data_IF_590016995026
#
_entry.id   IF_590016995026
#
_cell.length_a   1.000
_cell.length_b   1.000
_cell.length_c   1.000
_cell.angle_alpha   90.00
_cell.angle_beta   90.00
_cell.angle_gamma   90.00
#
_symmetry.space_group_name_H-M   'P 1'
#
loop_
_entity.id
_entity.type
_entity.pdbx_description
1 polymer ?
#
# COMPACT_ATOMS: atom_id res chain seq x y z
N UNK A 1 -17.78 6.47 -11.73
CA UNK A 1 -16.93 4.96 -12.11
C UNK A 1 -16.26 5.60 -13.20
N UNK A 2 -14.75 5.49 -13.46
CA UNK A 2 -13.93 5.65 -14.27
C UNK A 2 -14.45 5.81 -16.16
N UNK A 3 -15.36 4.66 -16.34
CA UNK A 3 -15.92 4.75 -17.90
C UNK A 3 -16.61 6.07 -17.98
N UNK A 4 -17.17 6.68 -17.04
CA UNK A 4 -17.87 8.20 -17.78
C UNK A 4 -16.75 8.99 -17.45
N UNK A 5 -15.66 8.87 -17.08
CA UNK A 5 -15.30 9.88 -16.77
C UNK A 5 -14.04 10.32 -17.84
N UNK A 6 -13.60 9.10 -17.93
CA UNK A 6 -12.96 8.62 -19.71
C UNK A 6 -13.75 9.90 -20.77
N UNK A 7 -15.02 9.38 -20.85
CA UNK A 7 -15.90 9.44 -21.92
C UNK A 7 -15.72 11.38 -22.07
N UNK A 8 -16.15 11.66 -20.60
CA UNK A 8 -16.52 12.84 -20.83
C UNK A 8 -14.70 13.76 -20.62
N UNK A 9 -14.00 13.65 -20.36
CA UNK A 9 -12.20 13.65 -20.69
C UNK A 9 -12.31 13.82 -22.31
N UNK A 10 -12.90 12.80 -22.99
CA UNK A 10 -12.39 12.49 -24.36
C UNK A 10 -13.34 13.48 -24.98
N UNK A 11 -14.79 13.91 -24.98
CA UNK A 11 -15.54 14.63 -25.07
C UNK A 11 -14.98 16.14 -24.86
N UNK A 12 -14.63 16.74 -23.70
CA UNK A 12 -14.21 18.02 -23.71
C UNK A 12 -13.04 18.04 -24.40
N UNK A 13 -12.07 17.03 -24.83
CA UNK A 13 -10.80 17.04 -26.10
C UNK A 13 -11.00 17.34 -27.14
N UNK A 14 -12.27 16.86 -27.63
CA UNK A 14 -13.00 16.65 -28.95
C UNK A 14 -13.17 18.02 -29.28
N UNK A 15 -14.00 18.84 -28.38
CA UNK A 15 -15.31 19.89 -28.42
C UNK A 15 -13.68 21.60 -27.89
N UNK A 16 -12.38 20.84 -27.69
CA UNK A 16 -11.78 21.71 -27.09
C UNK A 16 -12.00 22.57 -26.22
N UNK A 17 -12.33 22.07 -25.34
CA UNK A 17 -12.91 22.28 -23.76
C UNK A 17 -11.80 22.72 -22.98
N UNK A 18 -11.07 21.00 -22.74
CA UNK A 18 -9.74 20.92 -22.12
C UNK A 18 -8.76 20.66 -23.27
N UNK A 19 -7.71 20.70 -22.92
CA UNK A 19 -6.21 20.38 -23.41
C UNK A 19 -5.94 19.08 -22.78
N UNK A 20 -5.24 18.07 -23.18
CA UNK A 20 -4.50 16.92 -22.72
C UNK A 20 -3.47 17.33 -21.34
N UNK A 21 -3.35 17.27 -20.47
CA UNK A 21 -2.30 18.00 -19.61
C UNK A 21 -0.95 17.26 -20.33
N UNK A 22 0.27 17.82 -19.99
CA UNK A 22 1.27 17.37 -20.19
C UNK A 22 1.38 16.00 -19.73
N UNK A 23 2.10 15.29 -20.40
CA UNK A 23 2.47 14.09 -19.87
C UNK A 23 3.61 14.13 -18.84
N UNK A 24 3.43 13.92 -17.97
CA UNK A 24 4.75 14.32 -16.60
C UNK A 24 4.94 13.03 -16.40
N UNK A 25 6.63 12.65 -16.88
CA UNK A 25 7.40 11.66 -16.54
C UNK A 25 7.62 11.63 -15.40
N UNK A 26 7.35 10.83 -14.36
CA UNK A 26 8.54 10.45 -12.99
C UNK A 26 9.93 9.96 -13.57
N UNK A 27 11.02 10.98 -12.71
CA UNK A 27 12.15 10.66 -12.99
C UNK A 27 12.57 8.73 -12.77
N UNK A 28 13.47 8.33 -13.37
CA UNK A 28 13.70 7.22 -13.06
C UNK A 28 14.02 7.09 -11.78
N UNK A 29 14.37 5.87 -10.79
CA UNK A 29 14.54 6.00 -9.68
C UNK A 29 15.18 4.33 -9.20
N UNK A 30 15.87 4.23 -8.62
CA UNK A 30 16.84 3.20 -8.49
C UNK A 30 16.48 1.82 -7.33
N UNK A 31 14.91 2.84 -6.28
CA UNK A 31 14.94 1.85 -5.57
C UNK A 31 13.30 2.29 -4.95
N UNK A 32 12.02 1.49 -4.83
CA UNK A 32 11.58 1.82 -4.03
C UNK A 32 10.92 0.98 -3.45
N UNK A 33 10.35 1.53 -2.18
CA UNK A 33 9.71 0.54 -1.28
C UNK A 33 7.74 0.59 -1.76
N UNK A 34 7.17 -0.64 -1.52
CA UNK A 34 5.87 -0.22 -1.86
C UNK A 34 5.68 -1.24 -0.37
N UNK A 35 4.07 -0.52 -0.06
CA UNK A 35 3.31 -0.97 0.92
C UNK A 35 1.79 -1.48 0.56
N UNK A 36 1.45 -3.06 0.72
CA UNK A 36 0.19 -3.40 0.15
C UNK A 36 -0.64 -3.78 0.83
N UNK A 37 -1.90 -3.07 1.11
CA UNK A 37 -3.36 -3.82 1.98
C UNK A 37 -3.97 -4.49 0.94
N UNK A 38 -3.94 -4.78 0.14
CA UNK A 38 -4.58 -5.29 -0.96
C UNK A 38 -4.48 -6.75 -1.24
N UNK A 39 -5.94 -7.27 -0.81
CA UNK A 39 -6.25 -9.15 -1.15
C UNK A 39 -6.74 -9.10 -2.26
N UNK A 40 -6.70 -8.37 -3.46
CA UNK A 40 -7.13 -8.88 -4.60
C UNK A 40 -6.35 -9.70 -5.29
N UNK A 41 -7.25 -10.85 -6.43
CA UNK A 41 -6.41 -11.18 -7.31
C UNK A 41 -5.21 -10.60 -8.34
N UNK A 42 -5.43 -9.08 -8.93
CA UNK A 42 -4.55 -8.08 -9.58
C UNK A 42 -4.03 -7.84 -8.83
N UNK A 43 -3.73 -7.68 -7.78
CA UNK A 43 -2.90 -7.31 -6.84
C UNK A 43 -1.79 -8.38 -6.43
N UNK A 44 -2.03 -9.66 -6.11
CA UNK A 44 -1.36 -10.94 -6.40
C UNK A 44 -0.77 -11.22 -7.75
N UNK A 45 -0.98 -11.09 -8.75
CA UNK A 45 0.03 -10.71 -10.10
C UNK A 45 0.70 -9.86 -10.02
N UNK A 46 0.14 -8.75 -9.65
CA UNK A 46 1.13 -7.32 -9.60
C UNK A 46 2.53 -7.87 -8.80
N UNK A 47 2.23 -8.34 -7.42
CA UNK A 47 3.24 -8.75 -6.74
C UNK A 47 3.92 -9.65 -7.69
N UNK A 48 3.76 -10.71 -7.80
CA UNK A 48 4.22 -11.97 -8.75
C UNK A 48 5.14 -11.70 -9.82
N UNK A 49 4.87 -10.29 -10.62
CA UNK A 49 5.48 -10.05 -11.83
C UNK A 49 6.47 -8.98 -11.23
N UNK A 50 6.51 -8.11 -9.96
CA UNK A 50 7.53 -7.61 -9.29
C UNK A 50 8.42 -8.14 -8.87
N UNK A 51 8.53 -9.65 -7.93
CA UNK A 51 9.48 -10.60 -7.06
C UNK A 51 10.02 -11.10 -8.98
N UNK A 52 9.57 -11.44 -9.49
CA UNK A 52 10.23 -11.75 -11.09
C UNK A 52 11.39 -10.45 -11.53
N UNK A 53 11.05 -9.23 -11.21
CA UNK A 53 11.57 -8.14 -11.90
C UNK A 53 12.37 -7.49 -10.64
N UNK A 54 12.63 -8.78 -9.44
CA UNK A 54 14.19 -8.56 -8.76
C UNK A 54 13.54 -7.79 -7.44
N UNK A 55 12.35 -7.39 -7.30
CA UNK A 55 11.60 -7.27 -5.82
C UNK A 55 11.32 -8.02 -4.75
N UNK A 56 12.33 -7.60 -3.59
CA UNK A 56 11.65 -8.37 -2.36
C UNK A 56 10.47 -8.51 -1.80
N UNK A 57 9.85 -9.35 -2.16
CA UNK A 57 8.50 -9.53 -0.82
C UNK A 57 8.67 -9.87 0.41
N UNK A 58 8.21 -9.13 1.10
CA UNK A 58 8.18 -9.25 2.67
C UNK A 58 7.01 -9.03 3.21
N UNK A 59 6.70 -10.59 3.81
CA UNK A 59 5.59 -10.93 4.11
C UNK A 59 5.15 -10.22 5.51
N UNK A 60 4.01 -9.92 5.72
CA UNK A 60 3.48 -8.77 7.55
C UNK A 60 3.04 -9.57 8.18
N UNK A 61 3.17 -9.76 9.04
CA UNK A 61 2.41 -10.08 10.50
C UNK A 61 1.30 -9.28 10.52
N UNK A 62 0.04 -9.86 10.18
CA UNK A 62 -1.39 -8.80 10.20
C UNK A 62 -2.04 -9.14 11.32
N UNK A 63 -1.75 -10.25 11.67
CA UNK A 63 -2.40 -10.55 12.82
C UNK A 63 -1.49 -9.90 14.49
N UNK A 64 -0.54 -9.52 13.93
CA UNK A 64 0.67 -8.24 15.01
C UNK A 64 0.10 -7.63 14.73
N UNK A 65 -0.33 -6.74 13.78
CA UNK A 65 -1.28 -5.69 13.48
C UNK A 65 -2.13 -5.27 14.35
N UNK A 66 -3.35 -5.79 14.18
CA UNK A 66 -4.73 -5.81 14.73
C UNK A 66 -4.56 -6.07 16.24
N UNK A 67 -3.60 -6.87 17.06
CA UNK A 67 -3.35 -6.68 18.15
C UNK A 67 -2.77 -5.82 19.05
N UNK A 68 -2.43 -6.59 20.51
CA UNK A 68 -0.99 -5.48 21.30
C UNK A 68 0.03 -5.64 21.22
N UNK A 69 0.37 -6.52 20.40
CA UNK A 69 1.99 -6.32 19.55
C UNK A 69 1.96 -5.47 18.29
N UNK A 70 1.28 -4.46 17.71
CA UNK A 70 1.18 -3.82 16.97
C UNK A 70 2.61 -2.86 16.79
N UNK A 71 2.63 -2.03 17.67
CA UNK A 71 4.09 -1.54 17.78
C UNK A 71 5.29 -2.26 17.57
N UNK A 72 5.45 -3.51 18.42
CA UNK A 72 6.84 -4.09 18.40
C UNK A 72 7.00 -4.90 17.09
N UNK A 73 5.52 -5.41 16.20
CA UNK A 73 5.46 -5.59 15.32
C UNK A 73 5.80 -4.43 13.85
N UNK A 74 5.47 -3.65 13.76
CA UNK A 74 5.99 -2.48 12.89
C UNK A 74 7.52 -2.23 12.84
N UNK A 75 7.78 -2.33 14.32
CA UNK A 75 9.39 -1.42 14.39
C UNK A 75 10.49 -2.54 13.71
N UNK A 76 9.94 -3.69 14.27
CA UNK A 76 10.43 -5.04 13.58
C UNK A 76 10.59 -4.80 11.91
N UNK A 77 9.29 -4.57 11.77
CA UNK A 77 9.53 -4.91 9.95
C UNK A 77 10.11 -3.30 8.98
N UNK A 78 10.26 -2.58 10.18
CA UNK A 78 10.95 -0.79 9.91
C UNK A 78 12.73 -1.50 9.73
N UNK A 79 13.09 -2.33 10.70
CA UNK A 79 14.30 -2.35 10.73
C UNK A 79 15.24 -3.40 9.65
N UNK A 80 13.40 -4.61 9.27
CA UNK A 80 14.14 -5.65 8.61
C UNK A 80 14.04 -5.07 7.10
N UNK A 81 12.82 -3.83 6.78
CA UNK A 81 13.18 -3.57 5.33
C UNK A 81 13.49 -2.74 5.06
N UNK A 82 14.21 -1.49 6.47
CA UNK A 82 15.70 -0.77 6.26
C UNK A 82 16.94 -1.94 5.89
N UNK A 83 16.80 -3.05 6.60
CA UNK A 83 18.15 -3.84 5.37
C UNK A 83 18.19 -4.17 4.89
N UNK A 84 17.14 -4.46 4.28
CA UNK A 84 17.12 -5.11 2.30
C UNK A 84 17.14 -3.68 2.08
N UNK A 85 16.66 -2.65 2.21
CA UNK A 85 16.88 -1.20 1.54
C UNK A 85 18.37 -0.98 1.43
N UNK A 86 18.77 -1.02 2.61
CA UNK A 86 20.54 -0.73 2.27
C UNK A 86 21.03 -1.74 1.45
N UNK A 87 20.77 -2.91 0.93
CA UNK A 87 21.49 -3.58 0.14
C UNK A 87 21.15 -3.82 -0.97
N UNK A 88 20.83 -2.79 -2.08
CA UNK A 88 20.06 -2.16 -3.08
C UNK A 88 19.22 -2.65 -3.44
N UNK A 89 17.74 -3.01 -2.54
CA UNK A 89 16.67 -4.19 -2.46
C UNK A 89 15.83 -3.14 -2.94
N UNK A 90 14.99 -2.77 -3.86
CA UNK A 90 13.31 -2.34 -3.78
C UNK A 90 12.21 -3.19 -2.94
N UNK A 91 11.87 -3.49 -2.39
CA UNK A 91 10.61 -4.04 -1.10
C UNK A 91 9.24 -3.75 -1.28
N UNK A 92 8.64 -5.29 -1.46
CA UNK A 92 7.17 -5.11 -1.43
C UNK A 92 6.59 -5.53 -0.11
N UNK A 93 6.30 -5.04 0.95
CA UNK A 93 5.45 -4.83 2.38
C UNK A 93 4.08 -5.65 2.32
N UNK A 94 3.88 -6.58 2.27
CA UNK A 94 2.72 -6.74 1.86
C UNK A 94 1.75 -7.24 2.95
N UNK A 95 0.12 -7.46 3.05
CA UNK A 95 -0.68 -7.90 4.41
C UNK A 95 -1.29 -9.18 3.16
N UNK A 96 -1.49 -9.44 2.42
CA UNK A 96 -1.76 -10.47 1.95
C UNK A 96 -1.26 -10.94 -0.25
N UNK A 97 -1.39 -11.95 -0.37
CA UNK A 97 -0.81 -12.33 -1.81
C UNK A 97 -1.85 -13.07 -2.13
N UNK A 98 -3.08 -12.15 -2.62
CA UNK A 98 -4.74 -13.01 -2.95
C UNK A 98 -5.02 -13.03 -1.70
N UNK A 99 -6.70 -13.70 -2.70
CA UNK A 99 -7.79 -13.91 -1.22
C UNK A 99 -7.77 -14.80 -0.56
N UNK A 100 -6.88 -16.21 -1.04
CA UNK A 100 -6.79 -17.04 -0.45
C UNK A 100 -5.59 -17.50 0.67
N UNK A 101 -5.01 -16.07 0.60
CA UNK A 101 -3.79 -15.76 1.88
C UNK A 101 -4.08 -16.39 2.92
N UNK A 102 -3.30 -17.20 4.13
CA UNK A 102 -3.87 -18.01 4.98
C UNK A 102 -3.89 -16.58 6.46
N UNK A 103 -3.27 -15.37 6.25
CA UNK A 103 -3.07 -14.39 6.77
C UNK A 103 -4.09 -13.40 7.53
N UNK A 104 -5.25 -13.21 6.17
CA UNK A 104 -6.35 -13.10 6.09
C UNK A 104 -7.09 -13.88 7.03
N UNK A 105 -7.58 -15.37 7.26
CA UNK A 105 -7.82 -15.60 8.63
C UNK A 105 -7.35 -15.74 9.74
N UNK A 106 -6.10 -15.76 9.94
CA UNK A 106 -5.30 -15.48 10.88
C UNK A 106 -5.51 -13.99 11.70
N UNK A 107 -5.63 -12.88 10.70
CA UNK A 107 -5.90 -11.66 11.17
C UNK A 107 -7.46 -11.39 12.14
N UNK A 108 -8.60 -12.35 11.11
CA UNK A 108 -9.88 -12.03 11.33
C UNK A 108 -9.68 -13.31 12.99
N UNK A 109 -8.82 -13.90 12.90
CA UNK A 109 -9.25 -14.75 14.50
C UNK A 109 -8.56 -13.88 15.69
N UNK A 110 -7.42 -13.45 15.09
CA UNK A 110 -7.02 -11.94 16.50
C UNK A 110 -8.18 -11.00 16.62
N UNK A 111 -8.72 -10.85 15.88
CA UNK A 111 -10.27 -9.48 16.30
C UNK A 111 -11.15 -10.20 16.86
N UNK A 112 -11.70 -11.64 16.46
CA UNK A 112 -12.39 -12.25 17.16
C UNK A 112 -12.25 -12.27 18.60
N UNK A 113 -10.56 -12.45 18.91
CA UNK A 113 -10.38 -12.86 20.23
C UNK A 113 -10.99 -11.44 21.29
N UNK A 114 -10.90 -10.44 20.33
CA UNK A 114 -10.84 -8.90 20.92
C UNK A 114 -12.29 -8.83 20.91
N UNK A 115 -13.56 -9.78 20.65
CA UNK A 115 -14.82 -9.64 20.65
C UNK A 115 -15.58 -8.62 19.26
N UNK A 116 -14.20 -8.52 18.49
CA UNK A 116 -14.66 -7.80 17.28
C UNK A 116 -15.01 -8.60 15.80
N UNK A 117 -16.10 -8.39 15.19
CA UNK A 117 -16.73 -9.46 14.53
C UNK A 117 -17.13 -8.77 13.23
N UNK A 118 -17.92 -9.49 12.24
CA UNK A 118 -18.89 -8.87 11.05
C UNK A 118 -18.36 -7.43 10.48
N UNK A 119 -18.77 -6.76 10.53
CA UNK A 119 -18.18 -4.88 10.11
C UNK A 119 -17.77 -4.31 10.64
N UNK A 120 -17.70 -4.03 12.26
CA UNK A 120 -16.45 -4.04 12.93
C UNK A 120 -15.80 -4.54 13.04
N UNK A 121 -15.28 -6.04 12.99
CA UNK A 121 -14.29 -6.33 12.70
C UNK A 121 -12.95 -5.90 10.82
N UNK A 122 -14.48 -5.99 9.87
CA UNK A 122 -13.65 -5.23 8.54
C UNK A 122 -12.93 -3.51 8.88
N UNK A 123 -13.88 -3.08 9.39
CA UNK A 123 -13.34 -1.47 9.68
C UNK A 123 -12.21 -1.64 10.56
N UNK A 124 -12.17 -2.05 11.39
CA UNK A 124 -11.05 -1.69 12.10
C UNK A 124 -9.99 -2.68 11.71
N UNK A 125 -9.92 -3.69 11.08
CA UNK A 125 -8.95 -4.32 9.58
C UNK A 125 -8.66 -3.27 8.95
N UNK A 126 -9.16 -2.50 8.20
CA UNK A 126 -8.60 -1.53 7.58
C UNK A 126 -8.11 -0.37 7.71
N UNK A 127 -8.30 0.14 9.37
CA UNK A 127 -7.52 1.26 10.03
C UNK A 127 -6.24 0.67 10.70
N UNK A 128 -6.38 -0.22 11.30
CA UNK A 128 -5.31 -0.75 12.02
C UNK A 128 -4.19 -1.56 11.62
N UNK A 129 -4.09 -2.10 9.90
CA UNK A 129 -3.47 -2.39 8.72
C UNK A 129 -2.89 -1.22 8.42
N UNK A 130 -3.91 -0.40 8.08
CA UNK A 130 -4.00 0.59 7.49
C UNK A 130 -2.56 1.86 7.80
N UNK A 131 -3.31 2.08 9.16
CA UNK A 131 -2.34 2.99 10.22
C UNK A 131 -0.60 2.06 10.37
N UNK A 132 -0.87 0.84 10.52
CA UNK A 132 0.38 0.01 10.83
C UNK A 132 1.34 0.22 9.34
N UNK A 133 0.85 0.09 8.06
CA UNK A 133 1.22 0.39 6.74
C UNK A 133 2.12 1.55 6.78
N UNK A 134 1.42 2.58 7.21
CA UNK A 134 1.46 4.18 7.24
C UNK A 134 2.88 4.77 8.07
N UNK A 135 3.04 3.65 9.06
CA UNK A 135 3.90 3.70 10.30
C UNK A 135 5.07 3.36 10.02
N UNK A 136 4.83 1.80 9.26
CA UNK A 136 6.12 1.20 8.57
C UNK A 136 6.69 1.88 7.66
N UNK A 137 5.61 2.86 6.74
CA UNK A 137 6.63 2.79 5.71
C UNK A 137 7.30 4.69 5.94
N UNK A 138 6.60 5.55 6.45
CA UNK A 138 7.06 6.71 7.16
C UNK A 138 8.37 6.04 7.92
N UNK A 139 8.24 5.37 8.54
CA UNK A 139 9.82 4.96 9.42
C UNK A 139 10.77 4.56 8.37
N UNK A 140 10.25 3.61 7.31
CA UNK A 140 11.43 3.19 6.30
C UNK A 140 12.05 4.20 5.75
N UNK A 141 10.72 5.33 5.23
CA UNK A 141 11.75 6.46 4.50
C UNK A 141 12.31 7.19 5.07
N UNK A 142 11.83 7.76 6.12
CA UNK A 142 13.02 9.00 7.29
C UNK A 142 14.27 8.33 7.78
N UNK A 143 14.25 6.39 7.95
CA UNK A 143 15.66 6.17 7.93
C UNK A 143 16.26 5.65 6.80
N UNK A 144 15.76 5.55 5.30
CA UNK A 144 17.30 5.19 4.03
C UNK A 144 16.75 6.33 3.64
N UNK A 145 16.06 7.59 3.73
CA UNK A 145 16.09 8.58 2.82
C UNK A 145 15.41 8.58 1.20
N UNK A 146 14.68 7.41 1.07
CA UNK A 146 14.02 7.06 -0.06
C UNK A 146 13.04 8.21 -0.50
N UNK A 147 13.02 8.59 -1.44
CA UNK A 147 12.19 9.99 -1.86
C UNK A 147 10.31 8.83 -2.80
N UNK A 148 10.57 8.06 -2.64
CA UNK A 148 9.56 7.77 -3.74
C UNK A 148 9.25 5.87 -2.94
N UNK A 149 8.10 5.78 -2.85
CA UNK A 149 7.21 4.83 -2.24
C UNK A 149 5.95 4.88 -2.79
N UNK A 150 5.51 3.36 -2.94
CA UNK A 150 4.13 3.28 -3.51
C UNK A 150 2.93 2.71 -2.28
N UNK A 151 1.99 2.62 -2.35
CA UNK A 151 0.57 2.19 -2.07
C UNK A 151 -0.36 1.46 -2.78
N UNK A 152 -0.59 0.54 -2.15
CA UNK A 152 -1.65 -0.42 -2.85
C UNK A 152 -2.86 -0.91 -1.77
N UNK A 153 -3.90 -0.71 -2.01
CA UNK A 153 -5.09 -1.19 -1.34
C UNK A 153 -6.42 0.12 -1.36
N UNK A 154 -7.15 -0.04 -1.60
CA UNK A 154 -8.28 1.24 -1.43
C UNK A 154 -8.38 1.51 -0.12
N UNK A 155 -9.31 1.08 0.40
CA UNK A 155 -9.34 1.32 1.99
C UNK A 155 -8.23 1.57 3.28
N UNK A 156 -7.68 0.79 2.70
CA UNK A 156 -5.48 0.76 3.65
C UNK A 156 -4.71 2.63 3.02
N UNK A 157 -5.05 2.58 1.83
CA UNK A 157 -4.14 4.07 1.06
C UNK A 157 -4.77 4.95 1.89
N UNK A 158 -5.68 5.03 2.39
CA UNK A 158 -6.05 6.47 2.98
C UNK A 158 -5.46 6.55 4.47
N UNK A 159 -5.44 5.26 4.89
CA UNK A 159 -4.83 5.37 6.66
C UNK A 159 -3.81 5.90 6.27
N UNK A 160 -2.85 4.59 5.31
CA UNK A 160 -1.27 5.41 5.04
C UNK A 160 -1.37 6.83 4.69
N UNK A 161 -1.85 7.14 3.71
CA UNK A 161 -1.78 8.71 3.86
C UNK A 161 -1.82 9.47 4.61
N UNK A 162 -2.49 9.15 5.63
CA UNK A 162 -3.26 9.99 6.87
C UNK A 162 -1.92 9.81 7.83
N UNK A 163 -1.10 8.50 8.08
CA UNK A 163 -0.27 8.40 9.01
C UNK A 163 1.36 9.22 8.36
N UNK A 164 1.43 9.20 7.07
CA UNK A 164 2.15 9.72 6.58
C UNK A 164 2.10 11.26 6.44
N UNK A 165 0.91 11.92 7.17
CA UNK A 165 0.99 13.32 7.14
C UNK A 165 0.26 14.10 5.82
N UNK A 166 0.41 13.29 4.97
CA UNK A 166 -0.20 13.61 3.37
C UNK A 166 -1.48 14.40 3.46
N UNK A 167 -1.52 15.56 2.90
CA UNK A 167 -2.77 16.54 3.20
C UNK A 167 -3.43 17.13 1.88
N UNK A 168 -2.31 16.78 0.74
CA UNK A 168 -2.95 16.92 -0.45
C UNK A 168 -2.54 15.96 -1.68
N UNK A 169 -3.17 15.75 -2.41
CA UNK A 169 -2.84 14.78 -3.74
C UNK A 169 -2.86 15.26 -5.34
N UNK A 170 -1.77 15.62 -5.70
CA UNK A 170 -1.92 16.10 -7.10
C UNK A 170 -2.03 14.86 -8.18
N UNK A 171 -2.89 14.75 -8.98
CA UNK A 171 -2.90 13.73 -10.24
C UNK A 171 -1.78 13.99 -11.46
N UNK A 172 -0.63 13.65 -11.40
CA UNK A 172 0.17 13.44 -12.80
C UNK A 172 0.54 12.75 -13.39
N UNK A 173 -0.54 11.97 -13.65
CA UNK A 173 -0.63 11.09 -14.95
C UNK A 173 -1.83 9.93 -14.63
N UNK A 174 -2.87 10.18 -16.12
CA UNK A 174 -3.94 9.02 -15.57
C UNK A 174 -3.67 7.52 -15.54
N UNK A 175 -4.23 7.03 -14.09
CA UNK A 175 -3.99 5.90 -14.36
C UNK A 175 -4.61 4.71 -15.29
#
# INVERSE_FOLDING_TARGET
SSGLEYALVAYWEQTGEVSPPPMLTADPVEQIVVVSGSCSPVTADQIDAAEVEGFVLFPLDTAGFVDDRRDRVVERAILDVCALVSKGKSVIAHTGRGPDDPRIAETMVALEQQGLTGETARMTTAERIGRGLGHLLRGVLEETGLRRAATTGGDTSYYVAKEMGVTALEAVAPM
#
